data_IF_881933500864
#
_entry.id   IF_881933500864
#
_cell.length_a   1.000
_cell.length_b   1.000
_cell.length_c   1.000
_cell.angle_alpha   90.00
_cell.angle_beta   90.00
_cell.angle_gamma   90.00
#
_symmetry.space_group_name_H-M   'P 1'
#
loop_
_entity.id
_entity.type
_entity.pdbx_description
1 polymer ?
#
# COMPACT_ATOMS: atom_id res chain seq x y z
N UNK A 1 -2.22 -11.03 1.21
CA UNK A 1 -2.50 -11.99 2.72
C UNK A 1 -2.73 -11.28 3.64
N UNK A 2 -2.01 -10.09 3.96
CA UNK A 2 -2.47 -9.76 5.41
C UNK A 2 -3.64 -9.02 5.42
N UNK A 3 -4.12 -8.02 4.29
CA UNK A 3 -5.40 -7.74 4.17
C UNK A 3 -6.51 -8.50 3.99
N UNK A 4 -6.07 -9.77 3.50
CA UNK A 4 -7.41 -10.86 3.55
C UNK A 4 -7.66 -11.47 4.88
N UNK A 5 -6.54 -11.44 5.98
CA UNK A 5 -6.87 -11.82 6.92
C UNK A 5 -7.12 -11.33 7.97
N UNK A 6 -6.84 -9.85 7.93
CA UNK A 6 -7.35 -8.63 8.36
C UNK A 6 -8.81 -8.45 7.90
N UNK A 7 -8.99 -8.43 7.12
CA UNK A 7 -11.17 -8.93 6.65
C UNK A 7 -11.85 -9.40 6.89
N UNK A 8 -11.00 -10.73 6.83
CA UNK A 8 -11.46 -12.20 7.35
C UNK A 8 -11.84 -12.09 8.90
N UNK A 9 -10.99 -11.84 9.73
CA UNK A 9 -10.86 -10.87 10.97
C UNK A 9 -12.31 -10.27 11.63
N UNK A 10 -12.64 -9.27 10.89
CA UNK A 10 -13.40 -8.43 10.72
C UNK A 10 -14.91 -8.69 10.36
N UNK A 11 -14.76 -9.49 9.00
CA UNK A 11 -16.19 -10.58 9.10
C UNK A 11 -16.36 -11.22 9.87
N UNK A 12 -15.84 -12.56 10.33
CA UNK A 12 -16.18 -13.28 11.82
C UNK A 12 -16.25 -12.51 12.93
N UNK A 13 -15.59 -11.39 13.28
CA UNK A 13 -16.49 -10.76 14.43
C UNK A 13 -17.37 -10.44 14.19
N UNK A 14 -17.79 -9.67 13.08
CA UNK A 14 -19.15 -9.00 12.60
C UNK A 14 -20.29 -10.20 12.44
N UNK A 15 -20.25 -11.24 11.86
CA UNK A 15 -20.66 -12.36 11.97
C UNK A 15 -21.27 -12.95 13.36
N UNK A 16 -19.79 -13.13 13.70
CA UNK A 16 -20.20 -13.31 15.42
C UNK A 16 -21.36 -12.36 16.95
N UNK A 17 -21.19 -10.66 16.20
CA UNK A 17 -21.84 -10.29 17.02
C UNK A 17 -23.16 -10.39 16.27
N UNK A 18 -23.36 -10.15 14.98
CA UNK A 18 -24.93 -10.22 14.27
C UNK A 18 -25.67 -11.72 15.33
N UNK A 19 -25.16 -12.95 15.02
CA UNK A 19 -24.87 -13.94 15.08
C UNK A 19 -25.96 -13.89 17.05
N UNK A 20 -24.98 -13.18 17.92
CA UNK A 20 -25.44 -12.98 19.14
C UNK A 20 -26.38 -12.04 19.43
N UNK A 21 -26.37 -10.99 18.83
CA UNK A 21 -27.45 -10.48 18.56
C UNK A 21 -28.86 -11.23 18.43
N UNK A 22 -28.60 -11.61 17.22
CA UNK A 22 -30.08 -12.26 16.72
C UNK A 22 -30.24 -14.00 17.44
N UNK A 23 -29.37 -14.15 18.30
CA UNK A 23 -29.50 -15.88 19.10
C UNK A 23 -30.21 -14.91 20.32
N UNK A 24 -30.12 -14.09 21.14
CA UNK A 24 -30.28 -13.35 22.16
C UNK A 24 -31.64 -12.94 22.44
N UNK A 25 -32.94 -13.21 22.75
CA UNK A 25 -34.21 -12.70 23.40
C UNK A 25 -33.49 -11.94 24.56
N UNK A 26 -34.35 -10.80 24.39
CA UNK A 26 -33.65 -9.84 25.83
C UNK A 26 -34.38 -10.25 27.02
N UNK A 27 -34.84 -11.64 27.10
CA UNK A 27 -34.72 -12.32 28.53
C UNK A 27 -34.15 -13.00 28.77
N UNK A 28 -33.53 -14.13 27.84
CA UNK A 28 -32.53 -15.06 27.85
C UNK A 28 -31.32 -14.37 27.90
N UNK A 29 -30.94 -13.65 27.62
CA UNK A 29 -29.44 -13.00 28.16
C UNK A 29 -29.35 -12.60 29.38
N UNK A 30 -30.19 -11.70 29.55
CA UNK A 30 -30.34 -11.31 31.24
C UNK A 30 -29.85 -12.49 32.42
N UNK A 31 -30.70 -13.64 32.08
CA UNK A 31 -30.68 -15.05 32.88
C UNK A 31 -29.09 -15.48 32.67
N UNK A 32 -28.63 -16.01 31.53
CA UNK A 32 -27.74 -16.33 31.26
C UNK A 32 -26.16 -15.39 32.10
N UNK A 33 -26.33 -14.00 31.90
CA UNK A 33 -25.44 -12.90 32.81
C UNK A 33 -25.52 -12.61 33.84
N UNK A 34 -26.90 -12.99 34.68
CA UNK A 34 -27.29 -13.44 36.18
C UNK A 34 -26.44 -14.44 36.71
N UNK A 35 -26.31 -15.84 35.83
CA UNK A 35 -26.17 -17.29 36.24
C UNK A 35 -24.87 -17.30 36.88
N UNK A 36 -23.67 -16.30 35.53
CA UNK A 36 -22.82 -16.55 35.51
C UNK A 36 -21.59 -15.84 37.10
N UNK A 37 -21.00 -16.78 37.53
CA UNK A 37 -19.97 -16.56 38.73
C UNK A 37 -18.80 -15.35 38.67
N UNK A 38 -19.34 -14.15 39.80
CA UNK A 38 -18.38 -13.06 39.85
C UNK A 38 -16.76 -12.80 38.75
N UNK A 39 -16.55 -14.54 38.97
CA UNK A 39 -15.04 -15.05 38.38
C UNK A 39 -15.27 -15.38 37.37
N UNK A 40 -15.80 -15.31 36.35
CA UNK A 40 -16.43 -16.37 35.18
C UNK A 40 -16.66 -14.95 34.01
N UNK A 41 -17.36 -13.93 34.79
CA UNK A 41 -17.25 -11.99 34.34
C UNK A 41 -16.09 -11.88 34.07
N UNK A 42 -15.14 -11.53 35.35
CA UNK A 42 -13.95 -10.94 35.47
C UNK A 42 -13.68 -11.92 34.01
N UNK A 43 -13.16 -12.76 34.06
CA UNK A 43 -12.52 -13.69 33.17
C UNK A 43 -12.57 -13.15 31.74
N UNK A 44 -14.06 -12.93 31.50
CA UNK A 44 -14.85 -12.64 29.92
C UNK A 44 -14.13 -11.21 29.45
N UNK A 45 -13.90 -10.42 30.70
CA UNK A 45 -13.84 -8.71 30.27
C UNK A 45 -12.19 -8.98 30.51
N UNK A 46 -11.73 -9.70 31.11
CA UNK A 46 -9.76 -9.98 31.32
C UNK A 46 -9.69 -10.52 29.71
N UNK A 47 -10.13 -11.30 29.19
CA UNK A 47 -10.09 -11.79 27.82
C UNK A 47 -10.53 -10.69 26.49
N UNK A 48 -11.58 -10.44 26.49
CA UNK A 48 -11.75 -9.22 26.09
C UNK A 48 -11.02 -8.05 25.83
N UNK A 49 -10.54 -7.77 27.06
CA UNK A 49 -9.72 -6.37 27.47
C UNK A 49 -7.98 -6.84 26.52
N UNK A 50 -7.45 -7.88 26.88
CA UNK A 50 -6.52 -8.62 26.41
C UNK A 50 -6.16 -8.70 25.12
N UNK A 51 -7.56 -8.96 24.15
CA UNK A 51 -7.52 -9.04 22.76
C UNK A 51 -7.64 -7.77 22.09
N UNK A 52 -8.09 -6.92 23.23
CA UNK A 52 -8.20 -5.50 22.70
C UNK A 52 -6.93 -4.91 22.25
N UNK A 53 -5.81 -4.96 23.50
CA UNK A 53 -4.94 -4.83 23.56
C UNK A 53 -3.73 -5.58 22.70
N UNK A 54 -3.79 -6.92 22.21
CA UNK A 54 -3.14 -7.27 21.28
C UNK A 54 -3.56 -6.86 19.97
N UNK A 55 -4.70 -6.65 19.56
CA UNK A 55 -5.02 -6.65 18.21
C UNK A 55 -4.65 -5.37 18.23
N UNK A 56 -4.69 -3.90 18.94
CA UNK A 56 -4.51 -2.85 18.77
C UNK A 56 -3.08 -2.63 18.80
N UNK A 57 -1.90 -3.48 19.15
CA UNK A 57 -1.15 -3.50 18.90
C UNK A 57 -0.50 -4.44 18.28
N UNK A 58 -0.70 -5.57 17.78
CA UNK A 58 -0.23 -6.63 16.53
C UNK A 58 -0.39 -5.82 15.31
N UNK A 59 -1.78 -5.54 15.22
CA UNK A 59 -2.06 -4.88 13.74
C UNK A 59 -1.35 -3.62 13.24
N UNK A 60 -1.23 -2.45 14.38
CA UNK A 60 -0.08 -1.82 13.52
C UNK A 60 1.40 -2.36 13.56
N UNK A 61 1.91 -2.44 14.40
CA UNK A 61 3.01 -3.40 14.49
C UNK A 61 3.53 -4.12 13.31
N UNK A 62 2.40 -5.05 12.55
CA UNK A 62 2.05 -5.75 11.38
C UNK A 62 2.03 -5.04 10.43
N UNK A 63 1.71 -3.52 10.48
CA UNK A 63 1.40 -2.64 9.11
C UNK A 63 2.90 -2.13 8.83
N UNK A 64 3.29 -1.42 9.80
CA UNK A 64 4.84 -0.69 9.89
C UNK A 64 5.82 -1.78 9.55
N UNK A 65 5.61 -2.75 10.31
CA UNK A 65 6.90 -4.14 10.04
C UNK A 65 6.56 -4.49 7.97
N UNK A 66 5.41 -4.42 7.26
CA UNK A 66 5.44 -4.01 5.65
C UNK A 66 5.83 -2.92 5.16
N UNK A 67 6.08 -2.10 5.64
CA UNK A 67 5.84 -0.58 5.11
C UNK A 67 8.09 -1.03 4.58
N UNK A 68 8.28 -1.52 5.63
CA UNK A 68 10.36 -1.96 4.90
C UNK A 68 9.84 -2.49 3.81
N UNK A 69 8.98 -3.65 4.08
CA UNK A 69 8.87 -4.47 2.90
C UNK A 69 8.74 -3.89 1.49
N UNK A 70 7.92 -2.93 1.63
CA UNK A 70 7.90 -1.76 0.29
C UNK A 70 8.42 -1.59 -0.33
N UNK A 71 9.81 -1.35 0.49
CA UNK A 71 11.00 -0.43 -0.30
C UNK A 71 11.80 -1.01 -0.88
N UNK A 72 11.60 -2.36 -1.27
CA UNK A 72 12.72 -3.19 -2.00
C UNK A 72 11.43 -3.29 -2.58
N UNK A 73 11.99 -3.44 -3.99
CA UNK A 73 11.62 -3.67 -5.66
C UNK A 73 12.68 -5.08 -6.39
N UNK A 74 12.19 -6.42 -6.14
CA UNK A 74 12.55 -7.30 -6.21
C UNK A 74 13.19 -7.95 -7.47
N UNK A 75 12.05 -7.44 -8.66
CA UNK A 75 12.28 -7.64 -9.82
C UNK A 75 13.14 -6.57 -10.50
N UNK A 76 13.70 -5.57 -9.83
CA UNK A 76 14.80 -4.21 -10.31
C UNK A 76 16.30 -5.25 -9.68
N UNK A 77 16.50 -5.98 -8.59
CA UNK A 77 17.28 -6.17 -7.81
C UNK A 77 17.67 -5.15 -6.50
N UNK A 78 16.69 -4.11 -6.55
CA UNK A 78 16.89 -3.51 -5.06
C UNK A 78 16.42 -3.40 -3.85
N UNK A 79 17.37 -3.92 -3.06
CA UNK A 79 16.70 -4.29 -1.63
C UNK A 79 16.36 -3.22 -0.81
N UNK A 80 16.64 -1.65 -1.07
CA UNK A 80 15.81 -0.21 -0.12
C UNK A 80 15.67 0.93 -1.28
N UNK A 81 14.91 1.42 -1.71
CA UNK A 81 15.28 2.59 -2.13
C UNK A 81 15.31 3.15 -1.45
N UNK A 82 16.24 4.32 -1.59
CA UNK A 82 16.31 6.13 -0.77
C UNK A 82 15.06 6.76 -0.67
N UNK A 83 15.38 7.86 0.31
CA UNK A 83 14.01 8.77 0.10
C UNK A 83 13.60 9.44 -1.02
N UNK A 84 14.34 9.76 -1.71
CA UNK A 84 14.28 10.20 -3.25
C UNK A 84 13.42 9.58 -3.99
N UNK A 85 13.94 8.27 -3.87
CA UNK A 85 13.79 7.05 -4.69
C UNK A 85 12.21 6.67 -4.42
N UNK A 86 11.86 6.92 -2.89
CA UNK A 86 10.31 6.56 -2.37
C UNK A 86 9.51 7.83 -3.12
N UNK A 87 10.30 9.05 -2.97
CA UNK A 87 9.42 9.99 -3.29
C UNK A 87 8.81 9.75 -4.39
N UNK A 88 9.98 10.06 -5.32
CA UNK A 88 10.01 9.57 -7.22
C UNK A 88 9.06 8.37 -7.49
N UNK A 89 8.74 6.98 -6.30
CA UNK A 89 7.63 6.38 -6.54
C UNK A 89 6.46 6.76 -6.60
N UNK A 90 6.10 7.50 -5.46
CA UNK A 90 4.95 8.20 -5.10
C UNK A 90 4.13 9.30 -6.19
N UNK A 91 5.37 9.92 -6.51
CA UNK A 91 5.18 10.96 -7.88
C UNK A 91 4.78 10.10 -9.31
N UNK A 92 5.57 8.84 -9.67
CA UNK A 92 5.41 8.42 -10.21
C UNK A 92 3.58 7.59 -10.59
N UNK A 93 3.69 7.45 -9.25
CA UNK A 93 1.84 6.78 -9.07
C UNK A 93 0.96 7.65 -8.99
N UNK A 94 1.02 8.77 -8.74
CA UNK A 94 0.43 9.86 -9.04
C UNK A 94 0.20 10.30 -10.08
N UNK A 95 1.14 10.53 -10.71
CA UNK A 95 1.80 11.29 -12.57
C UNK A 95 1.24 11.18 -13.40
N UNK A 96 2.26 9.83 -13.59
CA UNK A 96 3.01 8.86 -14.40
C UNK A 96 1.65 7.08 -14.60
N UNK A 97 1.61 6.86 -13.94
CA UNK A 97 1.09 5.12 -13.58
C UNK A 97 0.18 4.97 -14.70
N UNK A 98 -1.41 6.10 -14.87
CA UNK A 98 -1.86 5.91 -15.83
C UNK A 98 -1.71 5.79 -17.15
N UNK A 99 -0.67 6.25 -17.45
CA UNK A 99 -0.19 6.15 -18.70
C UNK A 99 1.00 5.25 -19.43
N UNK A 100 1.58 4.95 -18.07
CA UNK A 100 3.26 4.04 -18.68
C UNK A 100 2.40 3.00 -17.73
N UNK A 101 3.28 1.93 -18.18
CA UNK A 101 3.70 0.29 -17.57
C UNK A 101 4.92 0.34 -16.93
N UNK A 102 4.99 -0.09 -15.51
CA UNK A 102 6.49 -0.27 -15.08
C UNK A 102 6.40 -1.15 -13.89
N UNK A 103 6.69 -2.39 -14.15
CA UNK A 103 6.63 -3.26 -13.38
C UNK A 103 6.69 -3.24 -11.44
N UNK A 104 8.13 -1.63 -11.11
CA UNK A 104 8.58 -1.10 -10.13
C UNK A 104 7.50 -0.60 -9.52
N UNK A 105 6.68 0.10 -10.26
CA UNK A 105 5.84 0.59 -9.42
C UNK A 105 4.07 -0.10 -9.40
N UNK A 106 3.71 -1.02 -9.57
CA UNK A 106 2.87 -1.56 -10.01
C UNK A 106 1.70 -1.28 -11.11
N UNK A 107 2.68 -0.53 -12.57
CA UNK A 107 1.78 -0.08 -13.48
C UNK A 107 1.82 -0.83 -14.70
N UNK A 108 0.35 -0.56 -15.45
CA UNK A 108 0.78 -1.23 -15.99
C UNK A 108 -0.24 -1.07 -17.55
N UNK A 109 -0.48 0.32 -17.65
CA UNK A 109 -1.45 1.33 -18.68
C UNK A 109 -0.57 1.29 -20.07
N UNK A 110 -0.98 1.18 -20.78
CA UNK A 110 -0.53 1.32 -22.28
C UNK A 110 -0.82 2.61 -23.23
N UNK A 111 -0.81 3.85 -22.87
CA UNK A 111 -1.29 4.93 -23.42
C UNK A 111 0.37 5.39 -23.41
N UNK A 112 1.07 5.03 -22.88
CA UNK A 112 2.86 5.75 -23.13
C UNK A 112 3.27 4.49 -23.07
N UNK A 113 4.90 4.15 -23.78
CA UNK A 113 5.91 3.02 -23.60
C UNK A 113 5.80 2.56 -22.56
N UNK A 114 5.90 1.03 -22.32
CA UNK A 114 6.24 0.47 -21.30
C UNK A 114 7.51 0.58 -21.18
N UNK A 115 7.71 1.09 -19.77
CA UNK A 115 9.38 1.61 -19.05
C UNK A 115 10.10 0.82 -18.95
N UNK A 116 9.54 -0.85 -18.67
CA UNK A 116 10.27 -1.91 -18.33
C UNK A 116 11.04 -2.15 -19.81
N UNK A 117 10.40 -1.95 -20.72
CA UNK A 117 10.92 -2.41 -22.19
C UNK A 117 11.80 -1.25 -22.88
N UNK A 118 11.41 -0.16 -22.54
CA UNK A 118 12.15 1.42 -23.10
C UNK A 118 13.21 1.18 -21.86
N UNK A 119 13.68 1.17 -21.25
CA UNK A 119 14.44 1.25 -19.92
C UNK A 119 15.36 2.71 -20.43
N UNK A 120 14.67 3.42 -20.03
CA UNK A 120 15.24 5.19 -20.55
C UNK A 120 16.27 5.48 -19.46
N UNK A 121 17.66 6.25 -19.66
CA UNK A 121 18.38 6.76 -18.63
C UNK A 121 17.40 7.58 -17.92
N UNK A 122 17.82 8.07 -16.59
CA UNK A 122 17.60 9.37 -16.49
C UNK A 122 17.57 10.76 -16.93
N UNK A 123 18.46 11.20 -18.06
CA UNK A 123 18.18 12.40 -18.44
C UNK A 123 16.94 12.54 -19.37
N UNK A 124 16.68 10.82 -20.07
CA UNK A 124 15.87 10.77 -21.18
C UNK A 124 14.24 10.89 -20.60
N UNK A 125 14.19 10.61 -18.95
CA UNK A 125 12.87 10.59 -18.25
C UNK A 125 12.75 11.92 -17.54
N UNK A 126 14.16 13.18 -17.50
CA UNK A 126 13.73 14.02 -17.12
C UNK A 126 13.35 14.84 -18.30
N UNK A 127 14.02 15.19 -19.18
CA UNK A 127 13.36 15.73 -20.69
C UNK A 127 12.51 15.24 -21.37
N UNK A 128 11.65 14.32 -21.21
CA UNK A 128 10.16 13.81 -21.45
C UNK A 128 9.18 14.40 -20.25
N UNK A 129 9.89 14.80 -19.31
CA UNK A 129 8.79 15.26 -18.09
C UNK A 129 8.60 16.68 -18.20
N UNK A 130 9.94 17.79 -18.82
CA UNK A 130 10.28 18.84 -18.52
C UNK A 130 9.51 19.36 -20.38
N UNK A 131 9.85 18.45 -21.28
CA UNK A 131 9.31 19.52 -22.62
C UNK A 131 7.77 18.58 -23.46
N UNK A 132 7.69 17.24 -22.50
CA UNK A 132 6.88 16.39 -22.89
C UNK A 132 7.26 15.96 -24.08
N UNK A 133 5.88 15.64 -24.88
CA UNK A 133 6.68 14.55 -26.55
C UNK A 133 5.53 14.93 -27.09
N UNK A 134 4.36 15.86 -27.03
CA UNK A 134 3.63 16.31 -28.18
C UNK A 134 3.99 17.03 -29.20
N UNK A 135 5.54 17.28 -29.27
CA UNK A 135 5.69 17.80 -30.75
C UNK A 135 5.85 16.56 -32.07
N UNK A 136 5.38 15.45 -31.90
CA UNK A 136 5.86 14.72 -32.92
C UNK A 136 6.48 12.95 -32.30
N UNK A 137 6.88 13.40 -31.01
CA UNK A 137 7.56 11.52 -30.43
C UNK A 137 5.89 11.17 -29.61
N UNK A 138 4.93 11.63 -29.55
CA UNK A 138 4.04 10.94 -28.66
C UNK A 138 2.52 11.85 -28.21
N UNK A 139 2.09 11.84 -27.43
CA UNK A 139 1.25 12.97 -26.99
C UNK A 139 1.13 13.03 -25.34
N UNK A 140 2.47 13.02 -25.05
CA UNK A 140 2.79 13.23 -22.98
C UNK A 140 2.69 14.63 -22.90
N UNK A 141 2.51 14.99 -21.88
CA UNK A 141 2.23 16.48 -21.66
C UNK A 141 3.05 16.97 -20.75
N UNK A 142 3.95 18.36 -21.25
CA UNK A 142 5.30 18.61 -20.58
C UNK A 142 4.60 19.37 -18.75
N UNK A 143 5.70 19.03 -18.32
CA UNK A 143 5.66 19.83 -16.60
C UNK A 143 4.18 19.13 -15.53
N UNK A 144 4.58 17.87 -15.91
CA UNK A 144 3.23 16.81 -15.23
C UNK A 144 3.91 17.08 -13.66
N UNK A 145 5.37 17.34 -13.63
CA UNK A 145 6.28 17.16 -12.00
C UNK A 145 6.94 18.06 -12.52
N UNK A 146 7.79 19.17 -11.24
CA UNK A 146 8.46 20.13 -11.61
C UNK A 146 9.64 19.67 -10.50
N UNK A 147 11.06 20.05 -10.81
CA UNK A 147 12.14 20.81 -9.93
C UNK A 147 12.44 19.50 -9.23
N UNK A 148 12.31 19.24 -8.15
CA UNK A 148 13.03 18.05 -7.07
C UNK A 148 11.81 16.79 -7.40
N UNK A 149 10.86 17.08 -7.65
CA UNK A 149 9.76 15.89 -7.96
C UNK A 149 10.00 15.63 -9.25
N UNK A 150 10.43 16.06 -9.98
CA UNK A 150 10.98 15.62 -11.66
C UNK A 150 12.27 15.12 -11.81
N UNK A 151 13.29 15.11 -10.91
CA UNK A 151 14.25 14.53 -10.26
C UNK A 151 13.86 12.90 -9.93
N UNK A 152 13.51 13.12 -8.59
CA UNK A 152 12.98 11.78 -7.81
C UNK A 152 12.55 11.10 -8.94
N UNK A 153 11.60 11.27 -9.29
CA UNK A 153 10.87 10.41 -10.46
C UNK A 153 11.66 10.48 -11.30
N UNK A 154 12.50 10.72 -12.24
CA UNK A 154 13.57 10.51 -13.16
C UNK A 154 14.56 9.26 -12.91
N UNK A 155 14.84 9.51 -11.57
CA UNK A 155 15.56 8.95 -10.47
C UNK A 155 14.84 7.41 -10.44
N UNK A 156 13.83 7.99 -9.88
CA UNK A 156 13.13 6.06 -9.68
C UNK A 156 13.00 4.83 -10.65
N UNK A 157 12.50 5.80 -12.07
CA UNK A 157 12.27 5.00 -12.96
C UNK A 157 13.82 5.04 -13.79
N UNK A 158 14.45 5.27 -13.50
CA UNK A 158 16.25 4.70 -14.44
C UNK A 158 16.59 3.84 -13.39
N UNK A 159 16.58 3.42 -12.14
CA UNK A 159 17.22 2.65 -11.13
C UNK A 159 15.99 1.56 -10.92
N UNK A 160 15.22 1.80 -11.07
CA UNK A 160 13.76 0.79 -11.55
C UNK A 160 14.21 -0.24 -12.65
N UNK A 161 14.30 0.38 -13.69
CA UNK A 161 15.14 -0.58 -14.79
C UNK A 161 16.44 -0.77 -15.12
N UNK A 162 16.98 -0.62 -14.27
CA UNK A 162 18.44 -0.94 -14.22
C UNK A 162 19.24 -0.30 -14.78
N UNK A 163 19.04 1.61 -15.46
CA UNK A 163 19.73 2.53 -16.51
C UNK A 163 19.41 3.48 -15.31
N UNK A 164 20.74 3.52 -14.25
CA UNK A 164 20.64 4.72 -13.50
C UNK A 164 21.64 5.83 -14.03
N UNK A 165 21.98 5.63 -15.07
CA UNK A 165 23.33 6.49 -15.72
C UNK A 165 22.37 8.21 -16.29
N UNK A 166 23.64 8.96 -16.31
CA UNK A 166 23.28 10.57 -15.65
C UNK A 166 22.88 10.79 -16.91
#
# INVERSE_FOLDING_TARGET
MAVLAFVLLFVLLGLGALFLAMSGGSKGARERVASKSRRGRRGVTLLFVLSILVLGVAVPAGVIATETSRNAIPEANIKALTEVQQHGREQFALRCKNCHALAAAKASARVGPNLDDLRPPKALVLDAIEKGRANGNGNMSAALVEGEDAEAVAQFVAVAVGNPAE
#
